data_IF_346106537413
#
_entry.id   IF_346106537413
#
_cell.length_a   1.000
_cell.length_b   1.000
_cell.length_c   1.000
_cell.angle_alpha   90.00
_cell.angle_beta   90.00
_cell.angle_gamma   90.00
#
_symmetry.space_group_name_H-M   'P 1'
#
loop_
_entity.id
_entity.type
_entity.pdbx_description
1 polymer ?
#
# COMPACT_ATOMS: atom_id res chain seq x y z
N UNK A 1 15.51 27.50 -43.37
CA UNK A 1 16.51 27.84 -42.48
C UNK A 1 15.87 28.69 -41.42
N UNK A 2 15.04 28.10 -39.89
CA UNK A 2 14.72 28.74 -39.09
C UNK A 2 14.61 27.49 -38.09
N UNK A 3 16.06 27.89 -37.47
CA UNK A 3 16.69 27.48 -36.37
C UNK A 3 15.68 27.51 -34.84
N UNK A 4 15.63 26.05 -34.69
CA UNK A 4 15.22 25.54 -33.31
C UNK A 4 16.19 26.17 -32.37
N UNK A 5 15.66 27.07 -31.89
CA UNK A 5 16.71 27.28 -30.38
C UNK A 5 15.75 27.47 -29.31
N UNK A 6 15.47 26.54 -28.46
CA UNK A 6 15.20 26.68 -27.20
C UNK A 6 14.96 25.04 -26.07
N UNK A 7 16.06 24.41 -26.23
CA UNK A 7 16.23 23.54 -25.01
C UNK A 7 16.60 23.83 -24.38
N UNK A 8 16.24 24.99 -23.04
CA UNK A 8 16.72 25.49 -21.73
C UNK A 8 17.77 24.00 -21.52
N UNK A 9 18.59 24.92 -21.31
CA UNK A 9 20.21 23.93 -20.76
C UNK A 9 19.82 23.51 -19.22
N UNK A 10 19.06 22.30 -19.26
CA UNK A 10 19.15 21.64 -17.85
C UNK A 10 20.71 21.56 -17.21
N UNK A 11 20.69 22.57 -16.01
CA UNK A 11 22.18 22.51 -15.74
C UNK A 11 22.71 21.41 -15.35
N UNK A 12 23.70 20.69 -15.89
CA UNK A 12 24.47 19.54 -15.20
C UNK A 12 25.20 19.75 -13.62
N UNK A 13 24.07 19.24 -13.04
CA UNK A 13 24.87 18.84 -11.47
C UNK A 13 23.52 19.74 -10.61
N UNK A 14 22.03 20.29 -11.04
CA UNK A 14 21.04 20.39 -9.88
C UNK A 14 20.84 19.17 -8.90
N UNK A 15 21.12 19.25 -7.54
CA UNK A 15 20.25 18.69 -6.47
C UNK A 15 19.47 18.46 -6.98
N UNK A 16 18.19 17.14 -6.55
CA UNK A 16 16.38 17.03 -6.53
C UNK A 16 16.39 17.87 -5.80
N UNK A 17 15.11 18.69 -6.54
CA UNK A 17 14.37 19.30 -5.53
C UNK A 17 13.86 18.99 -4.21
N UNK A 18 14.55 18.40 -3.12
CA UNK A 18 14.13 18.07 -1.95
C UNK A 18 13.07 18.24 -1.01
N UNK A 19 12.38 20.24 -1.26
CA UNK A 19 11.32 20.11 -0.43
C UNK A 19 9.79 19.51 -1.20
N UNK A 20 10.22 19.95 -2.25
CA UNK A 20 9.30 19.04 -3.47
C UNK A 20 9.29 17.86 -3.24
N UNK A 21 9.89 16.62 -3.22
CA UNK A 21 9.88 15.52 -3.12
C UNK A 21 9.60 14.68 -1.94
N UNK A 22 9.66 15.62 -1.07
CA UNK A 22 9.31 15.88 0.81
C UNK A 22 8.11 15.64 0.41
N UNK A 23 7.61 17.12 0.21
CA UNK A 23 6.12 16.89 0.17
C UNK A 23 5.22 15.62 -0.80
N UNK A 24 5.71 15.04 -1.82
CA UNK A 24 5.54 13.96 -2.35
C UNK A 24 5.59 12.28 -1.14
N UNK A 25 6.55 12.51 -0.60
CA UNK A 25 7.18 11.56 0.43
C UNK A 25 5.64 11.76 1.59
N UNK A 26 5.36 12.82 1.77
CA UNK A 26 4.27 12.82 2.82
C UNK A 26 3.15 12.85 2.02
N UNK A 27 2.85 13.22 0.89
CA UNK A 27 1.63 12.65 0.15
C UNK A 27 1.70 11.16 0.09
N UNK A 28 2.41 10.09 -0.32
CA UNK A 28 2.80 9.41 -0.35
C UNK A 28 2.66 8.69 0.94
N UNK A 29 3.12 8.75 2.16
CA UNK A 29 2.99 8.38 3.14
C UNK A 29 1.24 9.11 3.87
N UNK A 30 0.66 9.73 3.70
CA UNK A 30 -1.09 10.46 3.80
C UNK A 30 -2.00 8.84 3.51
N UNK A 31 -1.74 8.65 2.20
CA UNK A 31 -2.17 7.68 1.27
C UNK A 31 -1.93 6.25 1.77
N UNK A 32 -0.54 5.93 2.00
CA UNK A 32 -0.67 4.76 2.91
C UNK A 32 -0.76 4.60 4.22
N UNK A 33 -1.02 5.90 4.83
CA UNK A 33 -1.49 5.89 6.30
C UNK A 33 -3.52 5.81 6.31
N UNK A 34 -3.38 6.59 5.54
CA UNK A 34 -5.43 6.57 5.36
C UNK A 34 -6.24 4.93 5.28
N UNK A 35 -4.53 4.21 4.09
CA UNK A 35 -5.53 3.11 3.93
C UNK A 35 -5.42 1.70 5.36
N UNK A 36 -4.24 1.88 5.87
CA UNK A 36 -3.87 0.97 6.45
C UNK A 36 -4.36 1.21 8.13
N UNK A 37 -4.25 2.22 8.76
CA UNK A 37 -4.99 3.11 9.99
C UNK A 37 -5.93 1.99 10.62
N UNK A 38 -7.11 1.99 9.77
CA UNK A 38 -8.47 1.32 10.07
C UNK A 38 -8.13 -0.07 10.99
N UNK A 39 -6.67 -0.73 10.52
CA UNK A 39 -6.71 -2.06 10.84
C UNK A 39 -6.43 -2.42 12.25
N UNK A 40 -5.16 -1.06 12.74
CA UNK A 40 -5.10 -0.85 14.16
C UNK A 40 -6.15 -0.25 15.47
N UNK A 41 -7.00 0.11 14.56
CA UNK A 41 -8.18 1.27 15.41
C UNK A 41 -9.47 -0.07 15.31
N UNK A 42 -9.65 -0.97 14.64
CA UNK A 42 -11.08 -1.75 14.71
C UNK A 42 -12.26 -1.72 15.41
N UNK A 43 -11.18 -2.72 16.65
CA UNK A 43 -12.08 -2.77 18.01
C UNK A 43 -12.91 -1.67 17.98
N UNK A 44 -12.28 -0.46 18.50
CA UNK A 44 -12.59 0.89 18.97
C UNK A 44 -13.76 1.79 18.19
N UNK A 45 -12.98 1.22 16.73
CA UNK A 45 -14.65 2.03 15.47
C UNK A 45 -15.52 0.94 15.78
N UNK A 46 -15.46 -0.07 15.81
CA UNK A 46 -16.55 -1.04 15.71
C UNK A 46 -17.56 -0.72 16.79
N UNK A 47 -16.79 -0.57 18.38
CA UNK A 47 -17.88 -0.53 19.38
C UNK A 47 -18.20 1.03 19.35
N UNK A 48 -17.82 2.01 18.81
CA UNK A 48 -18.31 3.24 18.59
C UNK A 48 -19.23 3.45 17.62
N UNK A 49 -19.51 2.41 16.65
CA UNK A 49 -20.18 2.71 15.13
C UNK A 49 -21.27 1.85 15.99
N UNK A 50 -21.27 0.98 16.75
CA UNK A 50 -22.63 0.23 17.03
C UNK A 50 -22.64 -1.10 16.06
N UNK A 51 -21.91 -1.56 15.34
CA UNK A 51 -21.41 -2.52 14.48
C UNK A 51 -20.61 -3.75 14.51
N UNK A 52 -20.61 -5.12 13.67
CA UNK A 52 -19.94 -6.01 14.17
C UNK A 52 -18.16 -5.48 13.81
N UNK A 53 -16.87 -5.91 14.03
CA UNK A 53 -15.93 -6.05 13.40
C UNK A 53 -15.27 -6.23 12.34
N UNK A 54 -16.22 -7.90 11.94
CA UNK A 54 -16.49 -7.72 10.52
C UNK A 54 -17.04 -6.75 9.53
N UNK A 55 -18.03 -6.46 9.80
CA UNK A 55 -18.52 -4.83 9.02
C UNK A 55 -17.73 -3.87 9.46
N UNK A 56 -16.91 -3.86 10.35
CA UNK A 56 -16.15 -2.75 10.07
C UNK A 56 -14.80 -2.70 9.47
N UNK A 57 -14.05 -4.19 9.46
CA UNK A 57 -13.39 -4.31 8.84
C UNK A 57 -13.74 -3.95 7.18
N UNK A 58 -14.55 -3.93 7.00
CA UNK A 58 -15.31 -3.52 5.29
C UNK A 58 -14.94 -2.44 4.74
N UNK A 59 -14.34 -0.98 6.27
CA UNK A 59 -13.48 0.02 5.73
C UNK A 59 -12.18 0.22 4.84
N UNK A 60 -11.49 -1.36 4.93
CA UNK A 60 -10.65 -1.20 3.88
C UNK A 60 -11.23 -1.76 2.61
N UNK A 61 -11.54 -2.87 2.83
CA UNK A 61 -12.05 -3.19 1.49
C UNK A 61 -12.82 -2.47 0.68
N UNK A 62 -13.87 -0.94 1.38
CA UNK A 62 -14.38 -0.12 0.58
C UNK A 62 -13.39 1.15 -0.06
N UNK A 63 -12.11 0.78 0.85
CA UNK A 63 -11.47 1.89 0.37
C UNK A 63 -10.82 1.04 -0.42
N UNK A 64 -10.39 0.11 -1.20
CA UNK A 64 -9.07 -0.69 -1.58
C UNK A 64 -10.36 -0.49 -3.43
N UNK A 65 -11.61 -1.12 -3.17
CA UNK A 65 -12.68 -1.13 -4.27
C UNK A 65 -13.22 0.61 -4.81
N UNK A 66 -12.95 1.56 -3.99
CA UNK A 66 -12.77 2.93 -4.15
C UNK A 66 -11.66 2.84 -5.53
N UNK A 67 -10.16 2.60 -4.60
CA UNK A 67 -9.27 2.73 -5.76
C UNK A 67 -9.47 1.79 -6.85
N UNK A 68 -9.73 0.84 -6.74
CA UNK A 68 -9.47 -0.34 -7.93
C UNK A 68 -10.71 0.33 -8.96
N UNK A 69 -11.70 0.58 -8.88
CA UNK A 69 -12.69 0.53 -9.67
C UNK A 69 -12.64 2.47 -10.37
N UNK A 70 -11.68 3.17 -9.65
CA UNK A 70 -11.59 4.42 -10.10
C UNK A 70 -10.06 4.82 -10.69
N UNK A 71 -9.11 4.14 -10.60
CA UNK A 71 -7.76 4.25 -10.71
C UNK A 71 -7.49 5.27 -12.12
N UNK A 72 -8.38 3.81 -13.09
CA UNK A 72 -8.08 3.90 -14.21
C UNK A 72 -8.43 5.03 -15.23
N UNK A 73 -10.12 4.53 -14.97
CA UNK A 73 -10.96 5.77 -15.56
C UNK A 73 -10.97 7.31 -14.79
N UNK A 74 -10.50 7.97 -13.67
CA UNK A 74 -10.07 8.76 -13.49
C UNK A 74 -8.89 8.82 -13.86
N UNK A 75 -7.78 8.45 -14.14
CA UNK A 75 -6.73 8.80 -14.85
C UNK A 75 -6.41 9.24 -16.38
N UNK A 76 -7.50 8.57 -17.06
CA UNK A 76 -7.97 8.91 -18.07
C UNK A 76 -8.26 10.06 -18.53
N UNK A 77 -9.66 10.56 -17.65
CA UNK A 77 -10.50 11.75 -17.37
C UNK A 77 -9.73 12.91 -17.01
N UNK A 78 -8.79 12.76 -16.14
CA UNK A 78 -7.57 13.72 -15.64
C UNK A 78 -6.25 13.93 -16.35
N UNK A 79 -6.25 13.37 -17.55
CA UNK A 79 -4.62 13.33 -17.77
C UNK A 79 -4.09 14.42 -18.35
N UNK A 80 -5.01 15.24 -18.87
CA UNK A 80 -4.57 16.28 -19.18
C UNK A 80 -4.41 17.59 -18.53
N UNK A 81 -4.86 17.43 -16.60
CA UNK A 81 -4.76 18.18 -15.77
C UNK A 81 -3.24 18.40 -15.90
N UNK A 82 -2.95 19.40 -15.10
CA UNK A 82 -1.83 20.14 -14.54
C UNK A 82 -1.47 19.48 -13.19
N UNK A 83 -0.50 18.75 -13.35
CA UNK A 83 -0.14 17.97 -12.14
C UNK A 83 0.09 18.24 -11.07
N UNK A 84 0.35 19.30 -10.61
CA UNK A 84 0.36 20.04 -8.84
C UNK A 84 -1.35 20.20 -8.70
N UNK A 85 -2.24 20.76 -9.79
CA UNK A 85 -3.64 20.79 -9.74
C UNK A 85 -4.04 19.01 -9.39
N UNK A 86 -3.52 18.20 -10.12
CA UNK A 86 -4.49 17.05 -9.75
C UNK A 86 -3.86 16.25 -8.38
N UNK A 87 -2.83 16.97 -7.91
CA UNK A 87 -1.81 16.30 -6.53
C UNK A 87 -3.04 17.09 -5.64
N UNK A 88 -3.15 18.31 -5.46
CA UNK A 88 -4.11 19.24 -4.49
C UNK A 88 -5.27 18.43 -4.62
N UNK A 89 -5.93 18.23 -6.03
CA UNK A 89 -7.72 17.74 -5.35
C UNK A 89 -7.72 16.22 -4.76
N UNK A 90 -6.49 15.32 -5.10
CA UNK A 90 -6.40 14.02 -4.61
C UNK A 90 -6.04 14.45 -3.14
N UNK A 91 -5.83 15.57 -2.71
CA UNK A 91 -4.75 15.52 -1.11
C UNK A 91 -6.13 16.26 -0.51
N UNK A 92 -6.61 17.17 -1.23
CA UNK A 92 -8.04 17.74 -0.78
C UNK A 92 -9.18 16.59 -0.20
N UNK A 93 -9.29 15.44 -1.64
CA UNK A 93 -10.23 14.61 -1.44
C UNK A 93 -10.24 13.77 0.26
N UNK A 94 -8.47 13.28 0.52
CA UNK A 94 -8.15 12.69 1.82
C UNK A 94 -8.33 13.43 2.56
N UNK A 95 -8.34 15.34 2.73
CA UNK A 95 -8.74 15.61 3.46
C UNK A 95 -10.52 15.69 4.30
N UNK A 96 -10.74 15.75 3.02
CA UNK A 96 -12.67 15.68 3.41
C UNK A 96 -13.08 14.84 4.08
N UNK A 97 -12.40 13.26 3.05
CA UNK A 97 -12.93 11.84 3.57
C UNK A 97 -12.53 11.54 5.32
N UNK A 98 -11.27 11.81 5.48
CA UNK A 98 -10.72 11.53 6.99
C UNK A 98 -11.68 12.55 7.85
N UNK A 99 -11.80 13.99 7.62
CA UNK A 99 -12.71 14.47 8.34
C UNK A 99 -13.84 14.10 8.88
N UNK A 100 -14.40 13.73 7.48
CA UNK A 100 -16.13 13.03 7.97
C UNK A 100 -15.67 11.86 8.25
N UNK A 101 -14.81 11.22 8.07
CA UNK A 101 -14.35 9.90 9.15
C UNK A 101 -14.29 10.32 10.27
N UNK A 102 -13.72 11.20 11.11
CA UNK A 102 -13.70 11.26 12.52
C UNK A 102 -15.06 12.17 13.02
N UNK A 103 -15.68 13.04 11.92
CA UNK A 103 -16.70 12.94 12.60
C UNK A 103 -17.97 12.13 12.61
N UNK A 104 -17.63 11.44 11.72
CA UNK A 104 -18.89 10.51 11.79
C UNK A 104 -19.69 9.25 13.19
N UNK A 105 -20.62 9.52 13.18
CA UNK A 105 -21.07 8.62 14.27
C UNK A 105 -22.04 7.29 13.78
N UNK A 106 -22.26 7.34 12.06
CA UNK A 106 -22.72 6.29 11.10
C UNK A 106 -21.96 5.40 10.56
N UNK A 107 -22.24 4.35 10.57
CA UNK A 107 -21.64 3.57 10.02
C UNK A 107 -21.47 3.59 8.40
N UNK A 108 -22.79 3.70 8.03
CA UNK A 108 -22.79 3.78 6.43
C UNK A 108 -22.14 5.60 5.95
N UNK A 109 -22.00 6.61 6.64
CA UNK A 109 -21.14 7.54 6.07
C UNK A 109 -20.17 7.36 6.38
N UNK A 110 -19.31 7.09 7.39
CA UNK A 110 -18.33 5.93 7.23
C UNK A 110 -17.56 5.65 6.08
N UNK A 111 -18.43 4.28 5.68
CA UNK A 111 -18.27 3.72 4.53
C UNK A 111 -17.97 4.57 3.08
N UNK A 112 -19.53 5.52 3.50
CA UNK A 112 -18.99 6.61 1.82
C UNK A 112 -17.94 7.02 2.08
N UNK A 113 -17.46 7.46 3.29
CA UNK A 113 -16.41 8.40 3.54
C UNK A 113 -14.54 7.90 2.94
N UNK A 114 -15.05 6.37 3.38
CA UNK A 114 -13.97 5.65 3.08
C UNK A 114 -13.68 5.30 1.58
N UNK A 115 -15.15 5.06 1.01
CA UNK A 115 -14.81 4.73 -0.51
C UNK A 115 -14.65 6.34 -1.18
N UNK A 116 -14.98 7.05 -0.84
CA UNK A 116 -14.22 8.89 -1.23
C UNK A 116 -12.64 8.55 -0.95
N UNK A 117 -11.96 8.74 0.09
CA UNK A 117 -10.71 8.12 0.16
C UNK A 117 -9.74 7.59 -0.98
N UNK A 118 -10.80 5.50 -1.00
CA UNK A 118 -10.38 5.14 -2.00
C UNK A 118 -10.32 5.71 -3.28
N UNK A 119 -11.20 6.68 -3.72
CA UNK A 119 -11.21 7.06 -4.96
C UNK A 119 -10.01 8.56 -5.22
N UNK A 120 -9.57 9.15 -4.06
CA UNK A 120 -8.62 10.14 -3.86
C UNK A 120 -7.32 8.89 -3.72
N UNK A 121 -7.09 8.07 -3.07
CA UNK A 121 -5.96 7.37 -3.62
C UNK A 121 -5.77 6.91 -4.66
N UNK A 122 -6.86 5.90 -5.92
CA UNK A 122 -6.34 5.85 -7.02
C UNK A 122 -5.73 7.30 -8.05
N UNK A 123 -6.52 8.47 -7.85
CA UNK A 123 -5.59 9.30 -8.05
C UNK A 123 -4.18 9.44 -7.83
N UNK A 124 -3.85 9.51 -6.59
CA UNK A 124 -2.42 9.63 -5.71
C UNK A 124 -1.62 9.34 -6.14
N UNK A 125 -1.98 7.67 -6.15
CA UNK A 125 -1.39 6.48 -7.00
C UNK A 125 -0.85 6.48 -8.38
N UNK A 126 -1.64 6.52 -9.25
CA UNK A 126 -1.55 7.10 -10.42
C UNK A 126 -0.35 8.24 -11.01
N UNK A 127 -0.83 9.24 -9.71
CA UNK A 127 0.77 10.72 -10.12
C UNK A 127 1.71 10.63 -9.43
N UNK A 128 1.75 9.51 -7.99
CA UNK A 128 3.23 10.41 -7.47
C UNK A 128 4.14 9.69 -8.13
N UNK A 129 4.00 8.32 -8.49
CA UNK A 129 5.50 7.99 -9.18
C UNK A 129 5.97 8.76 -10.22
N UNK A 130 5.18 8.93 -11.28
CA UNK A 130 5.48 9.71 -12.48
C UNK A 130 5.71 11.43 -12.09
N UNK A 131 5.41 11.92 -10.87
CA UNK A 131 5.66 13.27 -11.08
C UNK A 131 6.53 13.36 -10.71
N UNK A 132 7.53 12.48 -8.94
CA UNK A 132 8.76 12.53 -8.60
C UNK A 132 9.82 12.13 -9.50
N UNK A 133 9.77 11.89 -10.74
CA UNK A 133 10.65 10.97 -11.49
C UNK A 133 10.95 12.82 -12.80
N UNK A 134 9.67 13.15 -12.96
CA UNK A 134 9.59 14.57 -13.66
C UNK A 134 9.74 15.41 -12.79
N UNK A 135 10.43 15.96 -11.47
CA UNK A 135 11.05 16.52 -10.47
C UNK A 135 12.71 16.47 -10.35
N UNK A 136 13.28 15.59 -11.20
CA UNK A 136 14.83 15.24 -11.11
C UNK A 136 15.03 15.38 -12.54
N UNK A 137 16.48 15.47 -12.73
CA UNK A 137 17.25 15.33 -13.96
C UNK A 137 17.27 13.67 -14.05
N UNK A 138 17.01 13.24 -15.62
CA UNK A 138 17.67 12.09 -16.26
C UNK A 138 17.97 11.05 -14.85
N UNK A 139 19.60 11.28 -14.58
CA UNK A 139 20.46 10.60 -14.22
C UNK A 139 19.83 10.76 -12.52
N UNK A 140 18.97 11.16 -12.02
CA UNK A 140 18.37 11.49 -10.68
C UNK A 140 16.78 11.10 -10.36
N UNK A 141 16.30 10.29 -11.65
CA UNK A 141 14.85 9.56 -11.48
C UNK A 141 14.98 8.62 -10.00
N UNK A 142 15.32 8.04 -10.57
CA UNK A 142 15.41 6.27 -9.40
C UNK A 142 15.99 7.16 -7.64
N UNK A 143 16.61 8.13 -7.82
CA UNK A 143 16.46 8.97 -6.30
C UNK A 143 15.12 9.43 -6.47
N UNK A 144 14.96 10.22 -7.05
CA UNK A 144 13.44 11.04 -6.88
C UNK A 144 12.24 10.04 -6.70
N UNK A 145 12.09 8.98 -7.62
CA UNK A 145 11.18 8.00 -7.11
C UNK A 145 11.37 7.18 -5.41
N UNK A 146 12.34 6.88 -4.99
CA UNK A 146 12.86 6.70 -3.79
C UNK A 146 12.34 7.39 -2.65
N UNK A 147 12.90 8.70 -2.92
CA UNK A 147 12.69 9.51 -1.86
C UNK A 147 11.00 9.82 -1.43
N UNK A 148 10.33 9.68 -2.86
CA UNK A 148 8.72 10.17 -2.80
C UNK A 148 8.23 8.73 -2.34
N UNK A 149 8.98 7.50 -2.78
CA UNK A 149 8.03 6.30 -2.15
C UNK A 149 8.71 6.10 -0.83
N UNK A 150 9.77 6.62 -0.05
CA UNK A 150 9.58 6.49 1.45
C UNK A 150 8.68 6.61 2.19
N UNK A 151 7.78 7.05 1.82
CA UNK A 151 6.43 7.50 2.69
C UNK A 151 5.66 6.44 2.62
N UNK A 152 5.63 5.23 2.21
CA UNK A 152 5.53 3.79 2.40
C UNK A 152 5.84 3.50 3.60
N UNK A 153 7.00 2.66 3.67
CA UNK A 153 7.80 2.65 4.92
C UNK A 153 7.99 3.39 5.92
N UNK A 154 7.80 4.79 6.08
CA UNK A 154 7.09 5.27 7.53
C UNK A 154 6.32 5.34 7.82
N UNK A 155 5.20 5.46 6.82
CA UNK A 155 3.75 5.13 7.25
C UNK A 155 3.35 3.84 7.68
N UNK A 156 4.06 2.79 7.28
CA UNK A 156 3.58 1.36 7.86
C UNK A 156 4.40 1.16 9.32
N UNK A 157 5.34 1.70 9.33
CA UNK A 157 6.91 1.14 10.70
C UNK A 157 6.24 2.17 11.97
N UNK A 158 6.16 3.48 11.21
CA UNK A 158 5.74 4.78 12.13
C UNK A 158 4.54 5.79 12.54
N UNK A 159 3.82 5.73 11.48
CA UNK A 159 2.75 6.46 11.24
C UNK A 159 1.23 5.52 11.68
N UNK A 160 1.57 4.07 11.12
CA UNK A 160 0.55 3.05 11.67
C UNK A 160 0.46 3.20 13.59
N UNK A 161 1.88 2.59 13.82
CA UNK A 161 2.23 2.35 15.48
C UNK A 161 1.40 3.71 16.32
N UNK A 162 2.46 4.99 15.33
CA UNK A 162 1.52 5.84 16.34
C UNK A 162 0.01 6.73 15.94
N UNK A 163 -0.64 6.28 15.15
CA UNK A 163 -1.99 6.50 14.60
C UNK A 163 -2.90 5.55 15.94
N UNK A 164 -2.71 4.34 15.74
CA UNK A 164 -2.78 3.50 16.82
C UNK A 164 -2.77 3.72 18.13
N UNK A 165 -1.43 3.79 18.36
CA UNK A 165 -1.37 4.06 19.94
C UNK A 165 -2.04 5.72 20.49
N UNK A 166 -2.33 6.62 19.45
CA UNK A 166 -2.95 8.22 19.39
C UNK A 166 -4.18 7.60 19.63
N UNK A 167 -5.12 6.44 18.79
CA UNK A 167 -6.94 6.59 18.94
C UNK A 167 -6.88 5.79 20.21
N UNK A 168 -5.86 4.71 20.49
CA UNK A 168 -5.94 4.46 22.12
C UNK A 168 -6.16 4.95 22.99
N UNK A 169 -4.75 5.85 22.83
CA UNK A 169 -5.09 7.16 24.32
C UNK A 169 -6.25 8.40 24.08
N UNK A 170 -6.69 8.68 23.01
CA UNK A 170 -7.29 9.87 22.99
C UNK A 170 -8.77 9.26 22.26
N UNK A 171 -8.65 8.30 21.73
CA UNK A 171 -9.96 7.80 20.99
C UNK A 171 -9.76 7.37 19.11
N UNK A 172 -10.21 6.70 18.66
CA UNK A 172 -9.82 6.40 17.14
C UNK A 172 -10.05 7.77 16.35
N UNK A 173 -10.93 8.54 16.40
CA UNK A 173 -11.23 10.04 16.00
C UNK A 173 -10.50 11.13 15.78
N UNK A 174 -9.02 11.00 16.64
CA UNK A 174 -8.52 11.63 16.91
C UNK A 174 -7.23 11.85 15.74
N UNK A 175 -6.97 9.92 15.63
CA UNK A 175 -5.95 9.70 14.61
C UNK A 175 -6.39 10.33 13.71
N UNK A 176 -7.57 10.01 13.09
CA UNK A 176 -8.37 10.60 11.70
C UNK A 176 -8.24 12.36 11.57
N UNK A 177 -8.35 12.79 12.61
CA UNK A 177 -8.06 14.78 13.13
C UNK A 177 -6.78 14.93 12.56
N UNK A 178 -5.68 13.93 13.35
CA UNK A 178 -4.48 14.41 12.52
C UNK A 178 -4.22 13.99 11.46
N UNK A 179 -4.63 13.42 10.88
CA UNK A 179 -4.22 12.73 9.69
C UNK A 179 -4.84 14.17 8.58
N UNK A 180 -5.97 14.46 8.94
CA UNK A 180 -6.47 15.45 8.14
C UNK A 180 -5.64 16.96 8.78
N UNK A 181 -5.26 17.03 9.69
CA UNK A 181 -4.41 18.19 9.98
C UNK A 181 -3.13 18.23 8.99
N UNK A 182 -2.32 17.49 8.93
CA UNK A 182 -1.35 16.66 8.52
C UNK A 182 -1.74 17.10 7.17
N UNK A 183 -2.72 16.66 6.48
CA UNK A 183 -3.26 16.68 4.74
C UNK A 183 -3.24 18.03 4.92
N UNK A 184 -3.72 19.07 5.80
CA UNK A 184 -4.09 20.72 5.56
C UNK A 184 -2.80 21.26 5.67
N UNK A 185 -2.09 21.01 6.22
CA UNK A 185 -0.77 21.70 6.30
C UNK A 185 0.61 20.75 5.04
N UNK A 186 0.15 19.98 4.31
CA UNK A 186 0.60 19.35 2.89
C UNK A 186 -0.27 19.94 1.87
N UNK A 187 -1.19 20.41 1.86
CA UNK A 187 -1.88 21.37 0.65
C UNK A 187 -1.17 22.59 0.99
N UNK A 188 -0.77 23.64 1.97
CA UNK A 188 -0.45 24.03 1.42
C UNK A 188 1.35 24.02 1.19
N UNK A 189 1.75 23.13 2.04
CA UNK A 189 3.49 22.78 1.12
C UNK A 189 3.41 22.38 -0.10
N UNK A 190 2.74 21.58 -0.45
CA UNK A 190 2.52 21.68 -2.07
C UNK A 190 2.47 22.76 -3.07
N UNK A 191 1.37 23.47 -2.71
CA UNK A 191 1.20 24.82 -3.28
C UNK A 191 2.35 25.64 -3.57
N UNK A 192 3.35 25.82 -2.18
CA UNK A 192 4.31 26.49 -1.80
C UNK A 192 5.55 25.95 -2.81
N UNK A 193 5.88 24.38 -2.68
CA UNK A 193 7.29 23.68 -2.50
C UNK A 193 7.11 23.23 -4.40
N UNK A 194 6.06 22.39 -4.94
CA UNK A 194 5.79 21.49 -6.01
C UNK A 194 5.58 22.26 -6.76
N UNK A 195 6.40 22.74 -8.23
CA UNK A 195 6.36 23.28 -9.33
C UNK A 195 5.82 22.49 -10.22
N UNK A 196 4.55 23.19 -10.68
CA UNK A 196 3.79 22.37 -11.48
C UNK A 196 3.90 22.29 -13.36
N UNK A 197 3.69 21.04 -13.55
CA UNK A 197 3.76 20.37 -14.74
C UNK A 197 2.63 20.42 -15.40
N UNK A 198 2.43 20.66 -16.95
CA UNK A 198 1.45 20.37 -18.10
C UNK A 198 0.94 18.54 -18.02
N UNK A 199 -0.07 18.44 -18.02
CA UNK A 199 -0.72 17.18 -18.37
C UNK A 199 -0.35 16.41 -19.45
N UNK A 200 -0.95 15.03 -19.54
CA UNK A 200 0.02 14.61 -20.48
C UNK A 200 -0.91 14.46 -21.56
N UNK A 201 -1.16 14.61 -23.36
CA UNK A 201 -1.11 14.21 -24.26
C UNK A 201 -1.83 12.86 -24.15
N UNK A 202 -3.46 12.59 -24.56
CA UNK A 202 -3.58 11.13 -25.15
C UNK A 202 -2.55 10.56 -25.27
N UNK A 203 -1.54 9.62 -25.13
CA UNK A 203 -0.71 8.31 -25.25
C UNK A 203 -1.77 7.11 -26.23
N UNK A 204 -1.77 6.74 -27.23
CA UNK A 204 -2.23 5.84 -27.98
C UNK A 204 -2.07 4.68 -26.66
N UNK A 205 -3.15 4.11 -26.19
CA UNK A 205 -3.64 2.89 -25.47
C UNK A 205 -3.09 1.53 -26.06
N UNK A 206 -2.42 0.90 -25.62
CA UNK A 206 -2.24 -0.55 -25.68
C UNK A 206 -2.86 -1.03 -24.62
N UNK A 207 -4.03 -2.41 -25.61
CA UNK A 207 -4.25 -2.63 -24.53
C UNK A 207 -3.99 -3.58 -23.44
N UNK A 208 -4.35 -3.24 -22.48
CA UNK A 208 -3.43 -3.62 -21.16
C UNK A 208 -3.79 -5.34 -21.00
N UNK A 209 -4.87 -5.93 -21.30
CA UNK A 209 -4.80 -7.39 -21.23
C UNK A 209 -4.02 -8.17 -22.12
N UNK A 210 -3.47 -7.58 -23.00
CA UNK A 210 -2.29 -7.80 -23.82
C UNK A 210 -1.39 -8.77 -22.72
N UNK A 211 -0.70 -7.94 -22.09
CA UNK A 211 0.14 -8.33 -21.00
C UNK A 211 0.26 -9.53 -20.66
N UNK A 212 -0.82 -9.78 -20.16
CA UNK A 212 -1.55 -11.54 -19.66
C UNK A 212 -0.95 -12.43 -20.77
N UNK A 213 -0.77 -12.26 -21.80
CA UNK A 213 -0.21 -13.38 -22.66
C UNK A 213 1.33 -13.31 -22.73
N UNK A 214 1.91 -12.69 -22.07
CA UNK A 214 3.58 -12.51 -21.77
C UNK A 214 3.99 -13.16 -20.99
N UNK A 215 4.70 -14.57 -21.35
CA UNK A 215 5.24 -15.32 -20.71
C UNK A 215 5.65 -14.77 -19.40
N UNK A 216 5.24 -15.52 -18.02
CA UNK A 216 5.69 -15.36 -16.68
C UNK A 216 4.82 -13.97 -15.56
N UNK A 217 3.89 -13.40 -16.93
CA UNK A 217 3.00 -11.93 -16.30
C UNK A 217 2.19 -12.53 -15.43
N UNK A 218 1.34 -13.69 -16.03
CA UNK A 218 0.21 -14.65 -15.16
C UNK A 218 0.95 -14.96 -14.00
N UNK A 219 1.64 -15.34 -14.06
CA UNK A 219 2.13 -16.52 -12.30
C UNK A 219 3.02 -15.53 -11.50
N UNK A 220 3.01 -13.78 -12.35
CA UNK A 220 3.53 -12.66 -11.12
C UNK A 220 2.30 -12.19 -10.61
N UNK A 221 1.00 -11.95 -11.01
CA UNK A 221 -0.16 -11.56 -11.17
C UNK A 221 -1.12 -12.82 -10.21
N UNK A 222 -0.32 -13.80 -9.98
CA UNK A 222 -1.21 -15.18 -9.54
C UNK A 222 -0.48 -14.61 -8.21
N UNK A 223 0.67 -14.78 -7.51
CA UNK A 223 1.59 -14.45 -6.96
C UNK A 223 0.96 -13.45 -6.03
N UNK A 224 1.31 -11.87 -6.83
CA UNK A 224 0.42 -10.83 -6.59
C UNK A 224 -1.25 -10.97 -5.50
N UNK A 225 -2.02 -11.41 -6.66
CA UNK A 225 -3.22 -11.48 -5.60
C UNK A 225 -2.92 -12.31 -4.47
N UNK A 226 -3.37 -13.44 -4.43
CA UNK A 226 -2.97 -14.80 -3.41
C UNK A 226 -2.69 -14.23 -2.07
N UNK A 227 -1.18 -13.57 -2.44
CA UNK A 227 -0.26 -13.12 -1.14
C UNK A 227 -0.41 -12.23 -1.05
N UNK A 228 -1.01 -11.01 -1.25
CA UNK A 228 -1.75 -9.57 -1.01
C UNK A 228 -3.30 -10.23 -0.18
N UNK A 229 -4.12 -10.89 -0.91
CA UNK A 229 -4.95 -11.55 -0.30
C UNK A 229 -4.99 -11.99 0.92
N UNK A 230 -4.09 -13.10 1.05
CA UNK A 230 -3.57 -13.80 2.50
C UNK A 230 -3.08 -13.08 3.38
N UNK A 231 -1.88 -12.25 3.04
CA UNK A 231 -1.26 -10.41 4.00
C UNK A 231 -2.94 -10.12 4.73
N UNK A 232 -3.66 -9.33 3.72
CA UNK A 232 -4.84 -8.56 4.03
C UNK A 232 -5.75 -9.18 5.00
N UNK A 233 -6.22 -10.80 4.84
CA UNK A 233 -7.38 -11.09 5.69
C UNK A 233 -6.83 -11.03 7.05
N UNK A 234 -5.34 -11.57 7.59
CA UNK A 234 -4.89 -11.25 8.87
C UNK A 234 -4.67 -10.08 9.16
N UNK A 235 -4.40 -8.82 8.47
CA UNK A 235 -3.22 -7.72 8.86
C UNK A 235 -4.76 -6.68 9.21
N UNK A 236 -5.95 -6.83 8.39
CA UNK A 236 -7.38 -5.85 8.83
C UNK A 236 -7.83 -6.22 10.06
N UNK A 237 -7.84 -7.52 10.75
CA UNK A 237 -8.16 -7.89 11.81
C UNK A 237 -7.37 -8.45 12.82
N UNK A 238 -5.94 -7.79 12.75
CA UNK A 238 -5.14 -8.28 13.58
C UNK A 238 -5.22 -7.49 15.07
N UNK A 239 -6.13 -6.07 14.90
CA UNK A 239 -6.22 -5.67 16.17
C UNK A 239 -7.60 -6.40 17.25
N UNK A 240 -8.27 -7.23 15.97
CA UNK A 240 -9.44 -7.84 16.74
C UNK A 240 -8.72 -8.97 17.49
N UNK A 241 -8.01 -9.65 16.60
CA UNK A 241 -7.46 -10.84 16.99
C UNK A 241 -6.31 -10.78 18.11
N UNK A 242 -5.74 -9.36 18.38
CA UNK A 242 -5.20 -9.33 19.47
C UNK A 242 -5.91 -8.91 20.72
N UNK A 243 -6.95 -8.06 20.30
CA UNK A 243 -7.90 -7.98 21.55
C UNK A 243 -8.51 -8.92 22.18
N UNK A 244 -9.05 -10.37 21.45
CA UNK A 244 -9.37 -11.38 21.60
C UNK A 244 -8.35 -12.23 22.73
N UNK A 245 -7.30 -12.40 22.67
CA UNK A 245 -6.50 -12.98 23.24
C UNK A 245 -5.92 -12.25 24.71
N UNK A 246 -6.50 -10.42 24.81
CA UNK A 246 -6.39 -9.96 25.72
C UNK A 246 -4.99 -8.44 25.92
N UNK A 247 -4.77 -8.79 24.53
CA UNK A 247 -3.37 -8.18 24.11
C UNK A 247 -3.51 -6.60 22.95
N UNK A 248 -5.07 -6.64 23.31
CA UNK A 248 -5.42 -5.33 22.88
C UNK A 248 -4.94 -3.71 23.00
N UNK A 249 -4.46 -3.39 24.50
CA UNK A 249 -3.57 -2.53 24.74
C UNK A 249 -2.41 -2.23 24.32
N UNK A 250 -2.04 -3.24 23.56
CA UNK A 250 -0.34 -3.98 22.99
C UNK A 250 -0.48 -3.55 21.51
N UNK A 251 -1.48 -3.45 20.88
CA UNK A 251 -1.66 -3.76 19.17
C UNK A 251 -0.39 -2.58 18.92
N UNK A 252 -0.52 -1.27 19.46
CA UNK A 252 0.38 -0.26 18.90
C UNK A 252 2.16 -0.76 18.48
N UNK A 253 1.84 -1.70 20.04
CA UNK A 253 3.74 -2.39 19.75
C UNK A 253 4.13 -3.24 19.17
N UNK A 254 3.00 -4.28 18.95
CA UNK A 254 2.64 -5.39 17.80
C UNK A 254 3.20 -4.78 16.50
N UNK A 255 2.40 -3.72 15.80
CA UNK A 255 2.34 -3.13 14.79
C UNK A 255 3.93 -2.48 14.58
N UNK A 256 4.30 -1.79 16.18
CA UNK A 256 5.38 -0.89 15.64
C UNK A 256 7.09 -2.21 15.77
N UNK A 257 6.50 -3.29 16.41
CA UNK A 257 7.34 -4.69 15.33
C UNK A 257 7.56 -4.96 14.27
N UNK A 258 5.83 -5.05 13.91
CA UNK A 258 6.23 -5.36 12.55
C UNK A 258 6.62 -4.69 11.40
N UNK A 259 6.63 -3.43 11.89
CA UNK A 259 6.76 -1.80 10.74
C UNK A 259 8.37 -1.88 11.06
N UNK A 260 8.82 -2.21 11.90
CA UNK A 260 10.57 -1.81 11.73
C UNK A 260 11.24 -3.40 11.40
N UNK A 261 10.27 -4.38 11.75
CA UNK A 261 10.97 -5.33 11.09
C UNK A 261 10.89 -5.37 9.58
N UNK A 262 9.74 -4.87 8.81
CA UNK A 262 9.40 -4.41 7.62
C UNK A 262 10.11 -3.54 6.85
N UNK A 263 11.16 -2.27 7.38
CA UNK A 263 11.94 -1.54 7.23
C UNK A 263 13.39 -2.15 6.89
N UNK A 264 13.70 -3.40 8.14
CA UNK A 264 14.59 -3.97 7.64
C UNK A 264 14.40 -5.15 6.45
N UNK A 265 13.54 -5.64 6.09
CA UNK A 265 13.30 -6.36 4.91
C UNK A 265 13.45 -5.43 3.51
N UNK A 266 12.72 -4.44 3.87
CA UNK A 266 12.71 -2.84 1.97
C UNK A 266 14.15 -2.95 2.23
N UNK A 267 14.96 -2.67 2.94
CA UNK A 267 16.38 -2.45 2.95
C UNK A 267 17.76 -3.58 2.41
N UNK A 268 17.10 -4.75 2.71
CA UNK A 268 17.73 -6.12 2.55
C UNK A 268 17.16 -6.42 1.09
N UNK A 269 15.73 -6.33 0.86
CA UNK A 269 15.17 -6.50 -0.63
C UNK A 269 15.95 -5.55 -1.74
N UNK A 270 15.62 -4.19 -1.00
CA UNK A 270 16.13 -3.28 -2.23
C UNK A 270 17.71 -3.42 -2.58
N UNK A 271 18.92 -3.85 -1.66
CA UNK A 271 20.13 -4.12 -2.44
C UNK A 271 20.47 -5.13 -2.51
N UNK A 272 19.42 -6.57 -2.92
CA UNK A 272 19.89 -7.89 -3.21
C UNK A 272 18.85 -8.34 -4.31
N UNK A 273 17.54 -7.44 -4.57
CA UNK A 273 16.59 -7.68 -5.55
C UNK A 273 16.82 -8.04 -6.63
N UNK A 274 18.25 -7.38 -7.61
CA UNK A 274 18.74 -7.61 -8.70
C UNK A 274 19.39 -9.20 -8.87
N UNK A 275 20.03 -9.57 -7.53
CA UNK A 275 20.83 -10.61 -7.76
C UNK A 275 19.87 -12.35 -7.19
N UNK A 276 18.71 -11.65 -6.46
CA UNK A 276 18.14 -13.08 -5.75
C UNK A 276 16.36 -12.72 -5.46
N UNK A 277 15.68 -12.07 -6.81
CA UNK A 277 14.45 -11.96 -6.65
C UNK A 277 13.28 -13.16 -6.47
N UNK A 278 13.66 -14.48 -7.10
CA UNK A 278 13.40 -15.44 -6.74
C UNK A 278 13.78 -16.13 -4.90
N UNK A 279 14.69 -16.35 -4.90
CA UNK A 279 14.93 -16.79 -3.80
C UNK A 279 14.53 -15.87 -2.42
N UNK A 280 14.65 -14.48 -2.63
CA UNK A 280 14.04 -13.34 -1.24
C UNK A 280 12.66 -13.55 -1.76
N UNK A 281 11.91 -13.74 -2.47
CA UNK A 281 10.02 -14.03 -2.94
C UNK A 281 9.88 -15.23 -1.84
N UNK A 282 10.58 -16.30 -2.32
CA UNK A 282 10.43 -17.60 -1.46
C UNK A 282 10.66 -17.23 -0.09
N UNK A 283 11.90 -16.86 0.58
CA UNK A 283 12.17 -16.25 1.74
C UNK A 283 11.02 -15.58 2.42
N UNK A 284 10.73 -14.67 2.03
CA UNK A 284 9.55 -13.89 2.45
C UNK A 284 8.34 -14.32 2.31
N UNK A 285 7.96 -15.17 1.33
CA UNK A 285 6.65 -15.97 1.40
C UNK A 285 6.99 -17.21 2.82
N UNK A 286 7.75 -18.07 2.81
CA UNK A 286 7.75 -18.60 4.20
C UNK A 286 7.84 -17.71 5.55
N UNK A 287 8.75 -17.06 5.05
CA UNK A 287 8.61 -15.74 6.71
C UNK A 287 7.28 -16.00 7.29
N UNK A 288 6.36 -14.96 6.12
CA UNK A 288 5.25 -14.10 6.21
C UNK A 288 4.09 -16.13 6.73
N UNK A 289 4.51 -17.43 6.37
CA UNK A 289 3.89 -18.21 6.73
C UNK A 289 4.16 -18.76 7.57
N UNK A 290 5.48 -19.04 8.13
CA UNK A 290 5.69 -19.22 9.68
C UNK A 290 4.83 -18.41 10.52
N UNK A 291 5.42 -16.72 10.45
CA UNK A 291 4.83 -16.16 10.94
C UNK A 291 3.19 -16.45 11.41
N UNK A 292 2.87 -16.42 10.56
CA UNK A 292 1.06 -17.02 10.68
C UNK A 292 1.09 -18.36 11.61
N UNK A 293 1.30 -19.67 11.23
CA UNK A 293 1.64 -20.72 12.19
C UNK A 293 2.24 -20.38 13.15
N UNK A 294 2.98 -19.41 13.48
CA UNK A 294 3.25 -19.42 15.12
C UNK A 294 2.21 -17.94 15.83
N UNK A 295 1.56 -17.41 15.30
CA UNK A 295 0.31 -17.03 15.69
C UNK A 295 -0.63 -17.80 15.79
N UNK A 296 -1.03 -18.92 14.56
CA UNK A 296 -1.65 -20.01 14.78
C UNK A 296 -1.67 -20.68 16.44
N UNK A 297 -0.76 -21.42 16.59
CA UNK A 297 0.05 -22.48 16.84
C UNK A 297 -0.06 -22.12 18.74
N UNK A 298 1.24 -20.74 18.51
CA UNK A 298 1.42 -20.47 20.01
C UNK A 298 0.39 -19.02 20.66
N UNK A 299 -0.63 -18.67 20.33
CA UNK A 299 -1.55 -17.41 20.63
C UNK A 299 -1.31 -17.39 22.20
N UNK A 300 -0.93 -18.12 23.09
CA UNK A 300 -0.93 -17.71 24.24
C UNK A 300 0.80 -17.16 25.08
N UNK A 301 1.26 -17.09 24.42
CA UNK A 301 2.40 -16.67 24.58
C UNK A 301 2.72 -15.17 23.80
N UNK A 302 2.47 -14.01 24.72
CA UNK A 302 3.41 -12.94 24.07
C UNK A 302 4.23 -12.45 23.28
N UNK A 303 5.33 -13.40 24.25
CA UNK A 303 6.68 -13.53 23.55
C UNK A 303 6.88 -13.75 21.70
N UNK A 304 6.15 -14.90 21.71
CA UNK A 304 5.97 -15.77 20.72
C UNK A 304 5.14 -14.73 19.13
N UNK A 305 4.40 -13.65 19.90
CA UNK A 305 3.04 -13.18 19.16
C UNK A 305 3.90 -11.57 18.67
N UNK A 306 5.06 -11.47 19.58
CA UNK A 306 6.25 -9.73 18.75
C UNK A 306 6.86 -10.86 17.84
N UNK A 307 7.53 -12.16 17.95
CA UNK A 307 8.34 -12.49 17.23
C UNK A 307 7.64 -13.27 16.34
N UNK A 308 6.50 -14.03 16.03
CA UNK A 308 5.68 -13.82 15.02
C UNK A 308 5.24 -12.19 14.05
N UNK A 309 4.87 -11.15 14.61
CA UNK A 309 5.14 -10.01 13.98
C UNK A 309 6.78 -9.72 13.42
N UNK A 310 7.52 -9.61 13.89
CA UNK A 310 8.97 -9.07 13.61
C UNK A 310 9.00 -9.98 11.82
N UNK A 311 8.82 -11.24 12.11
CA UNK A 311 8.76 -12.46 11.12
C UNK A 311 8.31 -11.90 9.93
N UNK A 312 6.35 -11.64 10.02
CA UNK A 312 6.00 -11.39 9.03
C UNK A 312 6.34 -9.89 8.76
N UNK A 313 6.68 -8.96 9.69
CA UNK A 313 7.19 -7.42 8.68
C UNK A 313 8.33 -7.88 8.05
N UNK A 314 9.46 -8.93 8.80
CA UNK A 314 10.51 -9.46 7.55
C UNK A 314 9.98 -10.18 6.12
N UNK A 315 9.35 -10.90 6.11
CA UNK A 315 9.08 -11.22 5.00
C UNK A 315 8.02 -10.81 4.35
N UNK A 316 6.77 -9.57 4.70
CA UNK A 316 6.32 -8.76 3.98
C UNK A 316 7.28 -7.28 3.41
N UNK A 317 7.67 -6.91 3.68
CA UNK A 317 8.31 -5.65 4.22
C UNK A 317 8.63 -5.45 2.56
N UNK A 318 9.63 -6.64 1.89
CA UNK A 318 10.04 -6.38 0.68
C UNK A 318 9.08 -6.79 -0.50
N UNK A 319 7.46 -7.05 -0.13
CA UNK A 319 6.95 -7.80 -1.01
C UNK A 319 6.42 -7.02 -2.19
N UNK A 320 6.57 -5.29 -2.08
CA UNK A 320 5.85 -4.86 -3.05
C UNK A 320 7.02 -4.33 -4.05
N UNK A 321 8.20 -4.72 -3.57
CA UNK A 321 9.64 -4.35 -4.54
C UNK A 321 9.93 -5.91 -4.73
N UNK A 322 9.43 -6.62 -4.76
CA UNK A 322 9.98 -7.95 -5.48
C UNK A 322 8.73 -8.22 -6.56
N UNK A 323 7.59 -7.96 -6.18
CA UNK A 323 6.51 -8.58 -7.02
C UNK A 323 6.48 -7.10 -8.41
N UNK A 324 7.01 -6.00 -8.19
CA UNK A 324 6.49 -4.77 -8.74
C UNK A 324 8.31 -4.91 -9.93
N UNK A 325 9.38 -5.42 -9.36
CA UNK A 325 10.47 -6.03 -9.95
C UNK A 325 10.33 -7.27 -10.91
N UNK A 326 9.52 -8.32 -10.46
CA UNK A 326 8.80 -9.22 -11.23
C UNK A 326 8.14 -9.15 -12.26
N UNK A 327 7.25 -8.42 -12.24
CA UNK A 327 6.10 -7.74 -13.06
C UNK A 327 6.47 -6.72 -14.35
N UNK A 328 7.84 -5.75 -14.07
CA UNK A 328 9.02 -5.43 -14.91
C UNK A 328 9.66 -6.22 -15.59
N UNK A 329 10.26 -7.35 -14.91
CA UNK A 329 10.82 -8.19 -15.73
C UNK A 329 10.65 -8.87 -16.85
N UNK A 330 9.31 -9.32 -15.72
CA UNK A 330 8.52 -10.45 -16.82
C UNK A 330 7.77 -9.93 -18.21
N UNK A 331 6.93 -8.16 -17.71
CA UNK A 331 6.05 -7.32 -18.33
C UNK A 331 7.15 -7.08 -20.13
N UNK A 332 8.69 -6.83 -19.71
CA UNK A 332 9.39 -6.56 -21.02
C UNK A 332 9.12 -5.47 -21.81
N UNK A 333 8.59 -5.18 -23.19
CA UNK A 333 8.22 -4.53 -23.46
C UNK A 333 6.92 -3.71 -23.08
N UNK A 334 5.94 -4.58 -22.44
CA UNK A 334 5.09 -4.45 -21.89
C UNK A 334 4.86 -4.12 -20.11
N UNK A 335 6.29 -3.84 -19.86
CA UNK A 335 6.10 -3.70 -18.50
C UNK A 335 5.36 -2.94 -18.04
N UNK A 336 4.69 -1.48 -18.15
CA UNK A 336 4.16 -0.67 -17.92
C UNK A 336 2.52 -1.22 -17.91
N UNK A 337 2.27 -2.05 -18.80
CA UNK A 337 0.73 -2.67 -19.15
C UNK A 337 0.87 -3.92 -17.81
N UNK A 338 1.49 -4.59 -17.39
CA UNK A 338 2.16 -5.40 -16.22
C UNK A 338 1.96 -5.33 -15.25
N UNK A 339 2.83 -3.61 -14.95
CA UNK A 339 2.44 -3.05 -13.50
C UNK A 339 0.79 -2.30 -13.52
N UNK A 340 0.12 -1.68 -14.28
CA UNK A 340 -1.10 -1.35 -14.44
C UNK A 340 -2.20 -2.93 -13.72
N UNK A 341 -1.74 -3.82 -14.15
CA UNK A 341 -2.12 -4.91 -14.20
C UNK A 341 -1.99 -5.43 -12.64
N UNK A 342 -0.91 -5.25 -11.85
CA UNK A 342 -0.48 -5.46 -10.96
C UNK A 342 -0.95 -5.12 -9.61
N UNK A 343 -0.78 -3.43 -10.06
CA UNK A 343 -1.90 -2.73 -9.22
C UNK A 343 -3.01 -2.36 -9.20
N UNK A 344 -3.47 -3.30 -10.24
CA UNK A 344 -5.22 -3.56 -10.48
C UNK A 344 -5.64 -4.41 -9.37
N UNK A 345 -4.81 -5.55 -9.18
CA UNK A 345 -4.76 -7.09 -8.67
C UNK A 345 -4.58 -6.88 -7.27
N UNK A 346 -3.47 -5.90 -6.72
CA UNK A 346 -3.22 -5.30 -5.72
C UNK A 346 -4.68 -5.20 -4.77
N UNK A 347 -4.74 -4.22 -5.07
CA UNK A 347 -6.51 -3.74 -4.68
C UNK A 347 -7.61 -4.43 -4.76
N UNK A 348 -7.88 -5.65 -5.37
CA UNK A 348 -8.33 -6.16 -5.68
C UNK A 348 -8.46 -7.55 -4.76
N UNK A 349 -7.05 -7.72 -4.64
CA UNK A 349 -6.79 -8.85 -3.34
C UNK A 349 -6.85 -7.96 -2.33
N UNK A 350 -6.78 -6.60 -1.81
CA UNK A 350 -6.85 -6.12 -0.50
C UNK A 350 -8.32 -6.17 -0.16
N UNK A 351 -9.01 -5.61 -1.56
CA UNK A 351 -10.64 -5.75 -1.29
C UNK A 351 -11.00 -7.18 -1.13
N UNK A 352 -10.61 -8.60 -1.28
CA UNK A 352 -11.21 -9.83 -1.32
C UNK A 352 -10.45 -10.08 0.08
N UNK A 353 -9.25 -9.63 0.56
CA UNK A 353 -8.90 -10.14 1.85
C UNK A 353 -9.55 -9.39 3.06
N UNK A 354 -10.08 -8.74 2.80
CA UNK A 354 -11.19 -7.49 3.54
C UNK A 354 -11.98 -8.36 3.64
N UNK A 355 -13.43 -8.79 2.55
CA UNK A 355 -14.30 -9.71 2.33
C UNK A 355 -14.08 -10.68 3.47
N UNK A 356 -12.82 -11.63 2.93
CA UNK A 356 -12.40 -12.88 3.17
C UNK A 356 -12.30 -12.60 4.54
N UNK A 357 -11.64 -12.36 5.44
CA UNK A 357 -11.39 -11.99 6.46
C UNK A 357 -12.11 -11.74 7.45
N UNK A 358 -13.27 -11.06 7.06
CA UNK A 358 -14.40 -10.78 8.29
C UNK A 358 -15.55 -12.34 7.78
N UNK A 359 -15.76 -12.72 6.29
CA UNK A 359 -16.80 -14.16 6.50
C UNK A 359 -15.43 -14.80 7.97
N UNK A 360 -14.53 -14.55 7.90
CA UNK A 360 -13.83 -15.74 8.05
C UNK A 360 -13.99 -15.41 9.71
N UNK A 361 -14.18 -14.33 10.14
CA UNK A 361 -13.94 -13.99 11.56
C UNK A 361 -15.58 -14.46 12.11
N UNK A 362 -16.66 -13.83 10.79
CA UNK A 362 -17.98 -14.09 11.29
C UNK A 362 -18.17 -16.02 11.31
N UNK A 363 -17.58 -16.41 10.83
CA UNK A 363 -18.14 -18.26 10.67
C UNK A 363 -16.98 -18.64 11.59
N UNK A 364 -15.84 -18.58 12.03
CA UNK A 364 -14.59 -19.07 12.69
C UNK A 364 -14.25 -18.51 13.62
N UNK A 365 -14.45 -17.23 13.84
CA UNK A 365 -13.45 -16.59 14.92
C UNK A 365 -12.37 -16.30 14.56
N UNK A 366 -11.60 -15.38 15.49
CA UNK A 366 -10.21 -14.85 15.41
C UNK A 366 -9.09 -16.01 14.96
N UNK A 367 -9.06 -17.04 15.36
CA UNK A 367 -8.19 -18.42 15.22
C UNK A 367 -8.06 -18.43 14.13
N UNK A 368 -9.49 -18.55 13.01
CA UNK A 368 -9.14 -19.02 11.58
C UNK A 368 -8.27 -17.95 10.65
N UNK A 369 -8.07 -16.59 10.99
CA UNK A 369 -7.88 -15.47 10.48
C UNK A 369 -5.87 -16.16 10.16
N UNK A 370 -5.48 -16.64 11.17
CA UNK A 370 -3.71 -16.58 10.68
C UNK A 370 -3.42 -18.14 10.42
N UNK A 371 -4.28 -19.28 10.36
CA UNK A 371 -4.18 -20.23 9.81
C UNK A 371 -5.19 -20.32 8.02
N UNK A 372 -6.01 -18.85 7.67
CA UNK A 372 -5.69 -19.05 6.28
C UNK A 372 -4.88 -18.83 5.33
N UNK A 373 -4.03 -17.73 6.32
CA UNK A 373 -2.26 -17.30 5.82
C UNK A 373 -1.59 -18.73 5.07
N UNK A 374 -0.86 -19.16 6.13
CA UNK A 374 0.10 -20.21 5.07
C UNK A 374 -0.66 -21.14 3.98
N UNK A 375 -2.42 -21.70 4.65
CA UNK A 375 -2.93 -22.14 3.17
C UNK A 375 -2.61 -21.29 2.08
N UNK A 376 -2.87 -20.39 1.87
CA UNK A 376 -3.09 -19.20 0.45
C UNK A 376 -1.32 -19.40 -0.01
N UNK A 377 -0.93 -19.30 1.40
CA UNK A 377 0.82 -18.92 0.62
C UNK A 377 1.78 -20.32 -0.14
N UNK A 378 0.88 -21.84 -0.02
CA UNK A 378 1.21 -22.93 -0.02
C UNK A 378 0.87 -22.62 -1.77
N UNK A 379 0.22 -22.43 -2.25
CA UNK A 379 -0.05 -22.26 -3.77
C UNK A 379 1.25 -21.16 -4.39
N UNK A 380 0.97 -20.16 -3.33
CA UNK A 380 2.36 -19.24 -4.02
C UNK A 380 3.72 -19.66 -4.37
N UNK A 381 3.63 -20.47 -3.02
CA UNK A 381 5.32 -20.88 -2.99
C UNK A 381 5.77 -22.07 -4.66
N UNK A 382 4.36 -23.10 -4.40
CA UNK A 382 4.31 -23.96 -5.81
C UNK A 382 4.73 -23.10 -6.65
N UNK A 383 3.88 -21.42 -7.08
CA UNK A 383 4.26 -21.28 -8.26
C UNK A 383 5.02 -20.37 -8.53
N UNK A 384 5.85 -19.76 -7.33
CA UNK A 384 7.25 -19.17 -7.79
C UNK A 384 8.13 -20.60 -7.99
N UNK A 385 8.10 -21.96 -7.43
CA UNK A 385 9.14 -22.63 -7.49
C UNK A 385 8.93 -23.38 -9.34
N UNK A 386 7.90 -22.69 -9.49
CA UNK A 386 7.36 -23.56 -11.06
C UNK A 386 7.71 -22.86 -11.57
N UNK A 387 7.77 -21.12 -11.77
CA UNK A 387 8.15 -20.08 -12.75
C UNK A 387 9.13 -19.98 -12.89
N UNK A 388 9.87 -20.77 -13.05
CA UNK A 388 11.37 -20.28 -12.93
C UNK A 388 12.10 -19.68 -14.51
N UNK A 389 11.73 -19.75 -15.16
CA UNK A 389 12.08 -19.35 -16.79
C UNK A 389 11.46 -17.91 -17.53
N UNK A 390 10.30 -17.76 -16.48
CA UNK A 390 9.76 -15.73 -17.15
C UNK A 390 9.08 -15.07 -15.82
N UNK A 391 8.56 -15.91 -14.91
CA UNK A 391 7.75 -15.08 -13.89
C UNK A 391 8.91 -14.89 -12.40
N UNK A 392 9.74 -15.81 -11.96
CA UNK A 392 10.46 -15.39 -10.95
C UNK A 392 11.92 -16.32 -11.65
N UNK A 393 12.61 -15.71 -12.57
CA UNK A 393 13.90 -16.43 -12.99
C UNK A 393 15.26 -16.47 -11.88
N UNK A 394 15.76 -17.45 -12.05
CA UNK A 394 16.72 -18.02 -11.61
C UNK A 394 18.29 -16.55 -11.55
N UNK A 395 18.66 -16.16 -10.68
CA UNK A 395 19.92 -15.12 -11.81
C UNK A 395 21.11 -15.74 -12.06
#
# INVERSE_FOLDING_TARGET
>A
MTTYAGRTEVAKGSRPPLPALLALATAVFVTSLTETLPAGLLPAMSRSLGTTESATGQTVTVYAAGTFLTAIPLTAATAAWNRRRLLLTAMAGFAAANTVTALSSSYALTMTARFAAGVAAGLAWALLAGYARRLAPPNLEGKALAIAMAGIPVALSVGVPAGTFLGSALGWRTAFWAMTALTVVLLGWIRLAVPDHPGQERAARTPMLHALRVPGVPAVLTVTLVFVLAHTILYAYIATFLDDLGLGGSTDLVLLVFGAASLVSIGVVGALVHRGLRALTLAGTVLVAVAAAVLALFADSTALIYVAAALWGLGWGGVPTLLQTAAGRAGGQQADAAQALLVTLWNAAMAGGGVAGGILLDLSGTTALPWAVPLLLTPVLAVVLTSRRHGFPTA
#
